data_IF_186277994581
#
_entry.id   IF_186277994581
#
_cell.length_a   1.000
_cell.length_b   1.000
_cell.length_c   1.000
_cell.angle_alpha   90.00
_cell.angle_beta   90.00
_cell.angle_gamma   90.00
#
_symmetry.space_group_name_H-M   'P 1'
#
loop_
_entity.id
_entity.type
_entity.pdbx_description
1 polymer ?
#
# COMPACT_ATOMS: atom_id res chain seq x y z
N UNK A 1 50.62 -41.04 -43.87
CA UNK A 1 49.83 -42.45 -43.38
C UNK A 1 48.99 -42.89 -44.23
N UNK A 2 48.92 -44.30 -44.49
CA UNK A 2 48.01 -44.74 -45.96
C UNK A 2 46.95 -44.91 -45.43
N UNK A 3 45.63 -44.43 -46.13
CA UNK A 3 44.04 -44.45 -45.64
C UNK A 3 43.84 -45.47 -46.64
N UNK A 4 44.43 -46.36 -47.43
CA UNK A 4 43.90 -47.38 -47.91
C UNK A 4 43.67 -49.14 -47.74
N UNK A 5 42.54 -48.81 -46.59
CA UNK A 5 42.41 -49.92 -46.60
C UNK A 5 40.84 -49.80 -45.66
N UNK A 6 40.20 -49.71 -46.10
CA UNK A 6 38.27 -49.65 -45.48
C UNK A 6 38.07 -51.21 -46.11
N UNK A 7 37.88 -52.37 -45.83
CA UNK A 7 37.68 -53.46 -46.39
C UNK A 7 35.88 -52.78 -46.56
N UNK A 8 35.07 -52.34 -47.68
CA UNK A 8 33.64 -52.83 -47.65
C UNK A 8 32.90 -54.50 -47.79
N UNK A 9 32.44 -54.36 -46.75
CA UNK A 9 31.79 -55.86 -46.82
C UNK A 9 30.76 -55.95 -47.86
N UNK A 10 31.18 -56.82 -48.45
CA UNK A 10 30.70 -57.62 -49.77
C UNK A 10 29.20 -58.06 -49.58
N UNK A 11 28.28 -56.97 -49.78
CA UNK A 11 26.47 -57.76 -49.83
C UNK A 11 26.62 -58.69 -51.13
N UNK A 12 25.57 -59.42 -50.23
CA UNK A 12 25.54 -60.84 -51.82
C UNK A 12 24.50 -59.69 -52.29
N UNK A 13 24.27 -60.45 -53.66
CA UNK A 13 23.39 -60.48 -54.79
C UNK A 13 22.32 -60.29 -54.09
N UNK A 14 21.33 -59.52 -53.94
CA UNK A 14 19.81 -59.81 -54.56
C UNK A 14 19.16 -58.46 -54.35
N UNK A 15 18.54 -58.31 -55.58
CA UNK A 15 17.31 -56.94 -56.08
C UNK A 15 16.98 -56.50 -55.42
N UNK A 16 16.44 -57.07 -54.68
CA UNK A 16 14.94 -56.94 -53.60
C UNK A 16 15.88 -56.78 -52.09
N UNK A 17 16.70 -57.26 -51.62
CA UNK A 17 17.48 -57.09 -50.08
C UNK A 17 17.96 -55.87 -50.39
N UNK A 18 19.14 -55.64 -51.01
CA UNK A 18 19.30 -53.94 -51.45
C UNK A 18 18.55 -53.08 -51.34
N UNK A 19 17.47 -52.87 -52.93
CA UNK A 19 16.38 -52.15 -52.49
C UNK A 19 15.29 -52.10 -51.09
N UNK A 20 15.14 -52.58 -50.35
CA UNK A 20 14.23 -52.92 -49.10
C UNK A 20 15.49 -52.21 -48.03
N UNK A 21 16.66 -52.44 -48.43
CA UNK A 21 17.47 -51.28 -47.12
C UNK A 21 17.73 -49.92 -47.76
N UNK A 22 17.50 -49.69 -49.01
CA UNK A 22 17.19 -48.15 -49.21
C UNK A 22 16.21 -48.11 -48.93
N UNK A 23 14.73 -48.49 -49.22
CA UNK A 23 13.43 -47.66 -49.15
C UNK A 23 13.48 -47.11 -47.81
N UNK A 24 14.12 -48.47 -46.77
CA UNK A 24 14.22 -48.35 -45.47
C UNK A 24 14.96 -47.30 -45.14
N UNK A 25 16.35 -46.97 -45.37
CA UNK A 25 17.41 -45.96 -45.27
C UNK A 25 16.33 -44.62 -45.42
N UNK A 26 15.47 -44.23 -46.69
CA UNK A 26 14.92 -43.19 -47.18
C UNK A 26 13.31 -43.21 -46.46
N UNK A 27 12.66 -43.61 -46.19
CA UNK A 27 11.32 -44.08 -45.32
C UNK A 27 12.25 -43.45 -43.67
N UNK A 28 13.29 -44.09 -42.89
CA UNK A 28 13.38 -43.81 -42.16
C UNK A 28 13.81 -41.99 -41.62
N UNK A 29 14.67 -41.42 -43.04
CA UNK A 29 15.04 -40.18 -43.23
C UNK A 29 13.78 -39.19 -42.88
N UNK A 30 12.94 -39.86 -44.02
CA UNK A 30 10.93 -39.42 -44.42
C UNK A 30 10.84 -39.12 -42.93
N UNK A 31 10.73 -40.33 -42.23
CA UNK A 31 9.89 -40.73 -40.84
C UNK A 31 10.88 -39.68 -39.75
N UNK A 32 12.05 -39.25 -39.84
CA UNK A 32 12.90 -38.74 -39.00
C UNK A 32 12.75 -37.01 -39.14
N UNK A 33 12.47 -36.68 -40.94
CA UNK A 33 12.35 -35.36 -40.95
C UNK A 33 11.08 -34.73 -40.35
N UNK A 34 10.40 -35.42 -40.37
CA UNK A 34 8.92 -35.33 -40.12
C UNK A 34 9.01 -34.89 -38.88
N UNK A 35 9.09 -35.49 -38.42
CA UNK A 35 9.55 -36.06 -36.40
C UNK A 35 10.37 -35.01 -36.19
N UNK A 36 10.71 -34.14 -36.74
CA UNK A 36 11.76 -33.08 -36.46
C UNK A 36 11.23 -31.91 -37.07
N UNK A 37 10.17 -32.37 -37.79
CA UNK A 37 9.35 -30.96 -38.75
C UNK A 37 8.44 -30.34 -37.44
N UNK A 38 7.93 -30.97 -36.74
CA UNK A 38 6.97 -30.69 -36.17
C UNK A 38 7.57 -30.41 -34.81
N UNK A 39 6.90 -28.77 -34.68
CA UNK A 39 7.47 -28.47 -33.12
C UNK A 39 6.09 -27.61 -32.45
N UNK A 40 5.87 -27.87 -31.32
CA UNK A 40 4.69 -27.50 -30.36
C UNK A 40 4.57 -26.43 -29.41
N UNK A 41 3.83 -25.23 -29.78
CA UNK A 41 3.78 -24.21 -29.13
C UNK A 41 2.58 -24.20 -27.80
N UNK A 42 3.02 -23.82 -26.62
CA UNK A 42 1.81 -23.89 -25.17
C UNK A 42 1.23 -22.75 -25.10
N UNK A 43 0.08 -22.70 -24.36
CA UNK A 43 -0.63 -22.30 -24.47
C UNK A 43 -0.03 -20.67 -23.75
N UNK A 44 -0.25 -19.55 -24.13
CA UNK A 44 0.34 -18.53 -24.16
C UNK A 44 1.59 -18.23 -24.40
N UNK A 45 1.79 -19.07 -24.69
CA UNK A 45 3.60 -18.91 -25.97
C UNK A 45 2.97 -18.30 -27.42
N UNK A 46 3.80 -17.75 -27.80
CA UNK A 46 3.60 -17.51 -29.48
C UNK A 46 5.39 -17.50 -29.77
N UNK A 47 5.42 -18.19 -31.16
CA UNK A 47 6.80 -18.55 -31.73
C UNK A 47 6.90 -17.60 -33.21
N UNK A 48 7.52 -17.11 -32.93
CA UNK A 48 8.65 -16.99 -34.24
C UNK A 48 9.13 -17.89 -34.93
N UNK A 49 8.70 -17.49 -36.09
CA UNK A 49 10.25 -18.42 -37.05
C UNK A 49 11.51 -17.78 -37.64
N UNK A 50 13.00 -18.32 -37.59
CA UNK A 50 14.09 -17.63 -38.14
C UNK A 50 14.35 -18.61 -39.39
N UNK A 51 14.18 -17.89 -40.32
CA UNK A 51 15.35 -19.13 -41.40
C UNK A 51 16.07 -18.45 -42.15
N UNK A 52 17.16 -19.38 -41.82
CA UNK A 52 18.60 -19.16 -42.11
C UNK A 52 18.89 -18.36 -43.30
N UNK A 53 17.70 -18.37 -44.64
CA UNK A 53 18.13 -17.78 -45.94
C UNK A 53 17.59 -16.52 -45.87
N UNK A 54 16.47 -16.12 -45.46
CA UNK A 54 15.55 -15.24 -45.48
C UNK A 54 15.92 -13.94 -44.32
N UNK A 55 16.08 -14.72 -42.91
CA UNK A 55 16.06 -14.21 -41.44
C UNK A 55 14.61 -14.47 -41.19
N UNK A 56 13.90 -13.51 -39.83
CA UNK A 56 13.21 -13.66 -39.33
C UNK A 56 11.85 -13.35 -40.06
N UNK A 57 10.73 -14.40 -40.05
CA UNK A 57 9.51 -14.49 -41.15
C UNK A 57 8.50 -13.24 -40.18
N UNK A 58 7.85 -13.06 -40.68
CA UNK A 58 6.75 -11.41 -39.82
C UNK A 58 5.49 -12.55 -39.42
N UNK A 59 5.35 -13.63 -39.70
CA UNK A 59 4.14 -14.57 -39.35
C UNK A 59 4.42 -14.66 -37.94
N UNK A 60 3.74 -14.43 -37.22
CA UNK A 60 3.55 -14.74 -35.42
C UNK A 60 2.80 -16.10 -35.81
N UNK A 61 3.52 -17.56 -35.01
CA UNK A 61 2.26 -18.47 -34.52
C UNK A 61 1.63 -18.66 -33.36
N UNK A 62 0.21 -18.79 -33.12
CA UNK A 62 -0.39 -19.60 -32.27
C UNK A 62 0.13 -20.58 -31.54
N UNK A 63 -0.53 -20.50 -29.71
CA UNK A 63 -0.54 -21.93 -29.58
C UNK A 63 -1.11 -23.05 -30.70
N UNK A 64 -0.16 -24.12 -30.49
CA UNK A 64 -0.51 -25.44 -31.18
C UNK A 64 0.50 -26.16 -32.06
N UNK A 65 0.20 -27.59 -32.57
CA UNK A 65 1.16 -28.14 -33.44
C UNK A 65 1.91 -26.99 -34.38
N UNK A 66 3.21 -26.47 -35.01
CA UNK A 66 3.06 -26.05 -36.05
C UNK A 66 4.39 -26.62 -37.10
N UNK A 67 4.55 -27.16 -38.15
CA UNK A 67 5.68 -27.48 -39.23
C UNK A 67 6.74 -26.45 -39.43
N UNK A 68 7.83 -26.87 -39.35
CA UNK A 68 9.19 -26.00 -39.89
C UNK A 68 9.85 -27.18 -40.28
N UNK A 69 11.07 -26.37 -40.87
CA UNK A 69 11.93 -27.26 -42.29
C UNK A 69 13.14 -27.13 -41.36
N UNK A 70 13.21 -28.63 -40.97
CA UNK A 70 14.69 -29.02 -40.40
C UNK A 70 15.98 -28.29 -40.73
N UNK A 71 16.39 -28.00 -40.16
CA UNK A 71 17.95 -27.24 -40.37
C UNK A 71 17.94 -25.71 -41.28
N UNK A 72 16.56 -25.30 -41.81
CA UNK A 72 16.16 -24.04 -42.38
C UNK A 72 15.83 -22.66 -41.22
N UNK A 73 15.17 -24.05 -41.10
CA UNK A 73 13.46 -23.06 -39.63
C UNK A 73 13.84 -23.00 -38.15
N UNK A 74 13.81 -22.41 -37.58
CA UNK A 74 14.66 -22.82 -36.35
C UNK A 74 13.51 -21.39 -35.30
N UNK A 75 12.15 -22.32 -34.51
CA UNK A 75 11.01 -21.57 -33.96
C UNK A 75 11.94 -20.86 -32.50
N UNK A 76 11.67 -19.82 -32.80
CA UNK A 76 11.84 -18.97 -31.11
C UNK A 76 10.28 -19.00 -30.19
N UNK A 77 10.38 -19.46 -29.10
CA UNK A 77 8.98 -19.60 -28.17
C UNK A 77 9.19 -18.24 -27.54
N UNK A 78 8.25 -17.26 -27.88
CA UNK A 78 8.44 -16.21 -26.64
C UNK A 78 7.21 -16.34 -25.60
N UNK A 79 6.73 -16.29 -24.21
CA UNK A 79 6.12 -15.84 -23.19
C UNK A 79 5.68 -14.54 -23.48
N UNK A 80 4.36 -14.86 -23.65
CA UNK A 80 3.19 -13.45 -23.90
C UNK A 80 2.35 -12.99 -22.88
N UNK A 81 2.78 -13.64 -21.20
CA UNK A 81 1.93 -13.62 -20.37
C UNK A 81 2.63 -12.49 -19.62
N UNK A 82 1.73 -11.91 -18.77
CA UNK A 82 2.69 -10.51 -18.04
C UNK A 82 3.20 -11.11 -17.06
N UNK A 83 4.53 -10.36 -16.73
CA UNK A 83 5.52 -10.49 -16.03
C UNK A 83 5.47 -9.29 -15.08
N UNK A 84 5.76 -9.53 -13.75
CA UNK A 84 6.04 -8.78 -13.03
C UNK A 84 7.50 -8.00 -13.21
N UNK A 85 8.04 -6.69 -13.31
CA UNK A 85 9.65 -6.43 -13.05
C UNK A 85 9.85 -5.18 -12.03
N UNK A 86 10.40 -5.57 -11.40
CA UNK A 86 10.56 -4.83 -9.91
C UNK A 86 11.91 -3.55 -10.23
N UNK A 87 11.65 -2.48 -10.47
CA UNK A 87 12.93 -1.52 -10.77
C UNK A 87 12.96 -0.56 -9.44
N UNK A 88 14.10 -0.42 -9.27
CA UNK A 88 14.55 0.51 -8.20
C UNK A 88 15.14 1.53 -8.57
N UNK A 89 14.82 3.21 -8.07
CA UNK A 89 15.47 4.07 -8.94
C UNK A 89 15.69 5.14 -7.59
N UNK A 90 16.69 6.17 -7.67
CA UNK A 90 17.20 7.18 -6.71
C UNK A 90 17.09 8.42 -7.26
N UNK A 91 15.96 9.13 -7.85
CA UNK A 91 15.48 10.61 -8.21
C UNK A 91 15.85 11.62 -6.77
N UNK A 92 15.98 13.31 -7.74
CA UNK A 92 15.46 14.29 -7.20
C UNK A 92 13.71 14.70 -7.17
N UNK A 93 13.19 15.50 -6.20
CA UNK A 93 12.01 15.79 -6.32
C UNK A 93 12.22 17.38 -6.65
N UNK A 94 11.01 17.76 -7.02
CA UNK A 94 11.05 19.40 -7.33
C UNK A 94 11.70 20.46 -6.46
N UNK A 95 11.84 19.89 -4.83
CA UNK A 95 12.39 20.71 -3.90
C UNK A 95 14.12 19.87 -3.66
N UNK A 96 14.46 19.10 -4.38
CA UNK A 96 15.76 18.77 -4.36
C UNK A 96 16.28 17.86 -3.52
N UNK A 97 14.88 17.27 -2.85
CA UNK A 97 15.20 15.86 -2.15
C UNK A 97 15.17 14.70 -3.02
N UNK A 98 16.26 13.83 -2.20
CA UNK A 98 16.50 12.65 -2.70
C UNK A 98 16.07 11.28 -2.27
N UNK A 99 15.15 11.23 -3.32
CA UNK A 99 14.00 10.14 -3.08
C UNK A 99 14.06 8.52 -3.60
N UNK A 100 14.66 7.74 -3.25
CA UNK A 100 14.33 6.53 -3.33
C UNK A 100 12.94 5.44 -3.97
N UNK A 101 12.91 5.25 -5.08
CA UNK A 101 11.48 4.47 -5.31
C UNK A 101 11.67 3.63 -6.27
N UNK A 102 10.88 2.54 -5.58
CA UNK A 102 10.64 1.36 -5.96
C UNK A 102 9.16 1.22 -7.14
N UNK A 103 9.26 0.65 -8.00
CA UNK A 103 8.04 0.47 -9.19
C UNK A 103 8.29 -0.82 -9.57
N UNK A 104 6.49 -1.41 -9.46
CA UNK A 104 6.96 -2.62 -10.10
C UNK A 104 5.93 -2.27 -10.98
N UNK A 105 6.57 -3.02 -12.19
CA UNK A 105 5.49 -3.11 -13.40
C UNK A 105 5.14 -4.16 -14.18
N UNK A 106 3.59 -4.82 -14.18
CA UNK A 106 3.35 -5.62 -15.28
C UNK A 106 4.14 -5.60 -17.05
N UNK A 107 4.67 -6.45 -17.54
CA UNK A 107 5.13 -6.23 -18.75
C UNK A 107 4.31 -7.46 -19.77
N UNK A 108 4.24 -7.49 -20.75
CA UNK A 108 3.94 -7.80 -21.84
C UNK A 108 4.12 -7.78 -23.11
N UNK A 109 4.98 -8.44 -24.30
CA UNK A 109 5.39 -7.86 -25.40
C UNK A 109 3.93 -8.22 -26.36
N UNK A 110 3.84 -7.11 -27.33
CA UNK A 110 2.64 -7.20 -28.15
C UNK A 110 2.74 -8.60 -29.09
N UNK A 111 1.80 -9.45 -28.79
CA UNK A 111 2.23 -10.69 -29.58
C UNK A 111 1.96 -10.48 -31.51
N UNK A 112 1.36 -9.83 -31.98
CA UNK A 112 1.76 -9.63 -33.18
C UNK A 112 2.75 -8.60 -33.48
N UNK A 113 3.64 -8.34 -32.72
CA UNK A 113 5.00 -7.30 -33.45
C UNK A 113 5.83 -8.11 -32.82
N UNK A 114 5.83 -9.09 -32.59
CA UNK A 114 7.08 -10.14 -31.95
C UNK A 114 8.18 -10.03 -32.61
N UNK A 115 8.37 -10.28 -34.10
CA UNK A 115 9.16 -10.50 -35.24
C UNK A 115 9.96 -8.98 -35.00
N UNK A 116 9.44 -8.16 -34.95
CA UNK A 116 9.51 -6.61 -34.80
C UNK A 116 10.51 -6.87 -33.32
N UNK A 117 10.11 -6.83 -32.30
CA UNK A 117 10.57 -7.11 -30.98
C UNK A 117 12.02 -7.72 -31.67
N UNK A 118 11.75 -8.63 -31.47
CA UNK A 118 13.18 -10.04 -31.61
C UNK A 118 13.93 -9.53 -32.95
N UNK A 119 14.00 -8.37 -33.42
CA UNK A 119 15.16 -7.95 -34.93
C UNK A 119 15.66 -6.64 -33.50
N UNK A 120 14.79 -6.08 -33.32
CA UNK A 120 15.51 -4.85 -32.51
C UNK A 120 16.15 -5.12 -31.15
N UNK A 121 15.63 -5.53 -30.04
CA UNK A 121 15.77 -6.08 -28.77
C UNK A 121 16.59 -7.29 -28.41
N UNK A 122 15.69 -8.39 -29.09
CA UNK A 122 16.05 -9.90 -29.07
C UNK A 122 15.35 -10.00 -28.00
N UNK A 123 15.86 -11.51 -27.50
CA UNK A 123 15.22 -12.46 -26.72
C UNK A 123 14.67 -11.61 -25.25
N UNK A 124 15.81 -11.26 -25.15
CA UNK A 124 15.94 -10.42 -23.55
C UNK A 124 15.80 -9.17 -23.37
N UNK A 125 14.61 -8.62 -24.37
CA UNK A 125 13.82 -7.46 -24.43
C UNK A 125 13.53 -6.63 -22.97
N UNK A 126 13.32 -7.45 -22.57
CA UNK A 126 12.60 -6.69 -20.79
C UNK A 126 13.73 -6.25 -20.15
N UNK A 127 15.02 -6.97 -20.11
CA UNK A 127 15.99 -6.58 -19.52
C UNK A 127 16.67 -5.05 -19.71
N UNK A 128 16.73 -5.41 -21.12
CA UNK A 128 17.36 -4.41 -21.99
C UNK A 128 16.92 -3.10 -22.13
N UNK A 129 15.75 -2.36 -22.18
CA UNK A 129 15.18 -1.41 -22.29
C UNK A 129 14.09 -1.00 -20.97
N UNK A 130 13.99 -1.82 -20.69
CA UNK A 130 12.30 -1.22 -19.29
C UNK A 130 13.54 -0.82 -18.30
N UNK A 131 14.46 -0.74 -18.18
CA UNK A 131 15.05 0.15 -16.99
C UNK A 131 15.34 1.30 -17.52
N UNK A 132 15.70 1.89 -18.56
CA UNK A 132 16.37 2.47 -18.93
C UNK A 132 14.82 3.50 -19.22
N UNK A 133 13.70 3.70 -19.71
CA UNK A 133 12.92 3.79 -20.05
C UNK A 133 12.15 4.45 -18.19
N UNK A 134 12.21 2.86 -18.11
CA UNK A 134 11.39 3.14 -16.16
C UNK A 134 12.09 4.45 -15.67
N UNK A 135 13.79 4.40 -15.38
CA UNK A 135 14.24 5.39 -15.35
C UNK A 135 14.69 6.74 -15.26
N UNK A 136 14.12 6.91 -16.92
CA UNK A 136 14.04 8.23 -16.94
C UNK A 136 12.67 8.62 -16.93
N UNK A 137 12.00 8.17 -17.10
CA UNK A 137 10.33 8.45 -16.78
C UNK A 137 10.20 8.81 -15.10
N UNK A 138 10.81 7.99 -14.57
CA UNK A 138 10.50 8.14 -12.97
C UNK A 138 11.09 9.33 -12.53
N UNK A 139 12.71 9.80 -13.66
CA UNK A 139 13.44 10.90 -13.19
C UNK A 139 12.55 12.27 -13.50
N UNK A 140 11.33 11.84 -14.61
CA UNK A 140 10.93 13.17 -15.37
C UNK A 140 9.64 13.58 -14.91
N UNK A 141 9.31 12.49 -14.25
CA UNK A 141 7.78 12.87 -13.20
C UNK A 141 8.52 13.44 -11.80
N UNK A 142 9.05 12.39 -10.96
CA UNK A 142 9.38 13.08 -9.55
C UNK A 142 10.19 14.20 -9.51
N UNK A 143 10.67 14.89 -10.50
CA UNK A 143 11.26 16.00 -10.76
C UNK A 143 10.05 17.49 -10.66
N UNK A 144 8.93 16.96 -10.98
CA UNK A 144 7.82 17.55 -11.16
C UNK A 144 6.80 18.07 -10.06
N UNK A 145 7.05 17.15 -9.08
CA UNK A 145 6.47 16.82 -7.61
C UNK A 145 7.24 17.17 -6.45
N UNK A 146 6.93 17.77 -5.29
CA UNK A 146 7.23 17.98 -4.40
C UNK A 146 7.83 16.66 -3.51
N UNK A 147 8.63 16.33 -2.54
CA UNK A 147 8.32 15.18 -1.67
C UNK A 147 7.48 14.60 -1.09
N UNK A 148 6.48 16.14 -0.27
CA UNK A 148 5.12 15.41 0.45
C UNK A 148 4.34 15.05 -0.63
N UNK A 149 4.17 15.53 -2.00
CA UNK A 149 3.31 15.40 -2.62
C UNK A 149 3.42 13.85 -3.20
N UNK A 150 4.34 13.44 -3.13
CA UNK A 150 4.48 12.12 -3.36
C UNK A 150 4.21 11.06 -2.44
N UNK A 151 3.68 11.53 -1.51
CA UNK A 151 3.48 10.67 -0.13
C UNK A 151 1.90 10.99 -0.59
N UNK A 152 1.22 12.22 -0.34
CA UNK A 152 0.07 12.46 -0.22
C UNK A 152 -1.21 12.18 -1.63
N UNK A 153 -0.15 12.41 -2.74
CA UNK A 153 -0.80 12.03 -3.85
C UNK A 153 -0.40 11.30 -4.77
N UNK A 154 0.58 10.19 -3.92
CA UNK A 154 0.62 8.89 -4.83
C UNK A 154 0.03 8.70 -6.11
N UNK A 155 -1.67 8.23 -5.81
CA UNK A 155 -2.08 7.42 -6.61
C UNK A 155 -2.14 8.46 -8.43
N UNK A 156 -2.41 9.89 -7.72
CA UNK A 156 -1.98 10.86 -9.28
C UNK A 156 -0.52 11.09 -10.03
N UNK A 157 0.17 10.54 -9.26
CA UNK A 157 1.75 10.36 -9.50
C UNK A 157 2.23 8.89 -9.75
N UNK A 158 1.34 7.97 -9.82
CA UNK A 158 1.77 6.79 -10.30
C UNK A 158 0.29 6.61 -11.70
N UNK A 159 -0.86 7.52 -11.47
CA UNK A 159 -1.11 7.40 -12.81
C UNK A 159 -0.65 8.23 -14.12
N UNK A 160 0.29 9.14 -13.91
CA UNK A 160 0.70 10.16 -14.72
C UNK A 160 2.47 9.26 -15.15
N UNK A 161 2.88 8.33 -14.22
CA UNK A 161 3.88 7.42 -14.18
C UNK A 161 3.50 6.68 -15.21
N UNK A 162 2.60 5.71 -15.36
CA UNK A 162 1.91 4.79 -15.99
C UNK A 162 1.51 5.40 -17.63
N UNK A 163 0.73 6.35 -17.53
CA UNK A 163 0.59 7.33 -18.40
C UNK A 163 2.32 7.14 -19.93
N UNK A 164 2.81 8.42 -19.10
CA UNK A 164 3.87 8.12 -20.23
C UNK A 164 4.91 7.05 -20.26
N UNK A 165 4.84 6.17 -19.48
CA UNK A 165 5.34 4.77 -19.29
C UNK A 165 4.57 4.15 -20.51
N UNK A 166 3.62 3.67 -20.84
CA UNK A 166 2.65 3.46 -21.89
C UNK A 166 2.82 4.02 -22.92
N UNK A 167 3.00 5.23 -23.04
CA UNK A 167 3.39 5.64 -24.19
C UNK A 167 4.65 5.41 -24.71
N UNK A 168 5.91 5.45 -23.85
CA UNK A 168 7.27 5.15 -24.50
C UNK A 168 7.15 3.03 -24.63
N UNK A 169 7.05 2.94 -24.17
CA UNK A 169 6.89 1.27 -23.87
C UNK A 169 5.90 0.70 -25.42
N UNK A 170 5.25 1.18 -25.72
CA UNK A 170 3.97 1.41 -26.88
C UNK A 170 5.26 1.54 -28.44
N UNK A 171 6.38 2.07 -28.21
CA UNK A 171 7.04 2.54 -29.13
C UNK A 171 7.99 1.43 -29.34
N UNK A 172 8.55 0.53 -28.84
CA UNK A 172 9.18 -0.61 -28.60
C UNK A 172 8.18 -1.99 -28.33
N UNK A 173 6.84 -1.65 -28.74
CA UNK A 173 5.80 -2.94 -29.17
C UNK A 173 5.66 -3.49 -27.65
N UNK A 174 5.83 -2.94 -26.44
CA UNK A 174 5.85 -3.79 -25.09
C UNK A 174 4.80 -2.95 -24.46
N UNK A 175 3.55 -4.10 -24.21
CA UNK A 175 2.56 -3.39 -23.89
C UNK A 175 2.97 -3.80 -21.71
N UNK A 176 2.00 -2.19 -21.55
CA UNK A 176 2.17 -2.56 -19.89
C UNK A 176 0.58 -2.72 -19.14
N UNK A 177 0.54 -4.11 -18.66
CA UNK A 177 -1.34 -3.96 -17.60
C UNK A 177 -0.75 -3.08 -16.46
N UNK A 178 -0.27 -2.91 -15.96
CA UNK A 178 -0.35 -2.03 -14.79
C UNK A 178 0.88 -1.67 -14.39
N UNK A 179 0.77 -0.38 -13.63
CA UNK A 179 2.47 0.02 -13.08
C UNK A 179 2.32 0.57 -11.86
N UNK A 180 2.68 0.31 -10.88
CA UNK A 180 2.70 0.88 -9.25
C UNK A 180 3.60 0.89 -8.42
N UNK A 181 3.56 2.21 -8.14
CA UNK A 181 4.88 2.32 -6.96
C UNK A 181 4.55 1.39 -5.73
N UNK A 182 6.05 0.45 -5.12
CA UNK A 182 6.27 -0.17 -4.25
C UNK A 182 6.47 0.25 -2.48
N UNK A 183 7.51 0.71 -3.16
CA UNK A 183 8.28 1.71 -1.86
C UNK A 183 8.72 2.93 -2.55
N UNK A 184 8.56 3.88 -1.42
CA UNK A 184 8.61 5.28 -1.20
C UNK A 184 9.56 5.68 -0.21
N UNK A 185 10.94 5.86 -0.17
CA UNK A 185 12.44 6.12 1.04
C UNK A 185 12.77 7.82 1.01
N UNK A 186 12.85 8.24 1.51
CA UNK A 186 13.25 9.41 1.58
C UNK A 186 14.71 9.36 2.22
N UNK A 187 15.39 10.64 1.99
CA UNK A 187 16.75 10.46 2.94
C UNK A 187 16.16 10.63 4.83
N UNK A 188 17.22 10.46 5.13
CA UNK A 188 16.47 10.18 6.92
C UNK A 188 16.86 11.75 7.33
N UNK A 189 17.23 12.39 7.29
CA UNK A 189 17.30 13.76 7.76
C UNK A 189 15.63 14.49 7.64
N UNK A 190 15.25 14.12 5.97
CA UNK A 190 14.00 14.72 5.79
C UNK A 190 12.63 13.67 6.53
N UNK A 191 13.00 12.41 6.86
CA UNK A 191 12.05 11.45 7.45
C UNK A 191 12.02 12.35 9.05
N UNK A 192 13.27 12.44 9.39
CA UNK A 192 13.02 13.19 11.27
C UNK A 192 12.94 14.70 11.27
N UNK A 193 12.98 15.33 10.26
CA UNK A 193 12.44 16.74 10.06
C UNK A 193 10.93 16.76 9.76
N UNK A 194 10.43 15.81 9.74
CA UNK A 194 8.71 15.78 9.12
C UNK A 194 8.33 14.83 10.27
N UNK A 195 8.50 14.21 10.94
CA UNK A 195 8.13 14.00 11.97
C UNK A 195 8.38 14.73 13.58
N UNK A 196 9.44 15.10 13.95
CA UNK A 196 9.40 16.44 14.36
C UNK A 196 8.57 17.55 14.14
N UNK A 197 8.23 17.69 12.70
CA UNK A 197 7.15 18.55 12.58
C UNK A 197 5.57 18.53 12.74
N UNK A 198 5.53 16.85 12.98
CA UNK A 198 4.21 17.05 13.23
C UNK A 198 4.42 16.35 14.65
N UNK A 199 5.07 16.01 15.31
CA UNK A 199 5.14 16.11 17.01
C UNK A 199 4.48 17.62 17.24
N UNK A 200 5.47 18.78 16.74
CA UNK A 200 5.28 19.92 17.13
C UNK A 200 4.39 20.21 16.68
N UNK A 201 3.65 20.32 15.46
CA UNK A 201 1.75 20.14 15.36
C UNK A 201 0.86 19.51 15.89
N UNK A 202 1.42 18.43 16.62
CA UNK A 202 0.22 18.03 17.61
C UNK A 202 0.14 18.01 19.21
N UNK A 203 1.78 18.43 19.65
CA UNK A 203 1.85 19.52 20.65
C UNK A 203 1.33 20.86 20.86
N UNK A 204 1.38 21.32 19.40
CA UNK A 204 0.95 22.74 19.25
C UNK A 204 -0.94 22.41 19.41
N UNK A 205 -1.86 21.71 18.92
CA UNK A 205 -2.79 21.03 19.14
C UNK A 205 -3.47 20.90 20.34
N UNK A 206 -2.46 20.11 21.47
CA UNK A 206 -2.53 19.65 22.67
C UNK A 206 -2.43 21.04 23.39
N UNK A 207 -1.65 21.65 23.21
CA UNK A 207 -1.64 23.17 23.65
C UNK A 207 -2.95 24.07 24.02
N UNK A 208 -3.42 24.31 22.89
CA UNK A 208 -4.20 24.66 22.35
C UNK A 208 -5.84 24.06 23.05
N UNK A 209 -5.64 22.36 23.29
CA UNK A 209 -6.84 21.91 23.97
C UNK A 209 -7.18 22.13 25.47
N UNK A 210 -5.76 22.31 25.59
CA UNK A 210 -5.82 22.47 27.44
C UNK A 210 -6.16 23.58 27.52
N UNK A 211 -5.31 25.14 26.77
CA UNK A 211 -6.68 26.45 26.94
C UNK A 211 -7.24 26.29 27.16
N UNK A 212 -7.98 25.82 26.14
CA UNK A 212 -9.41 25.95 25.74
C UNK A 212 -10.60 25.13 27.27
N UNK A 213 -9.84 23.96 27.41
CA UNK A 213 -10.63 23.52 28.99
C UNK A 213 -10.14 24.08 29.96
N UNK A 214 -9.02 24.85 30.14
CA UNK A 214 -8.77 25.84 31.44
C UNK A 214 -10.18 27.56 31.37
N UNK A 215 -10.32 27.58 29.63
CA UNK A 215 -10.83 28.61 29.79
C UNK A 215 -12.42 28.03 30.47
N UNK A 216 -12.86 26.70 29.44
CA UNK A 216 -14.40 25.86 30.47
C UNK A 216 -14.36 26.00 31.43
N UNK A 217 -12.99 25.33 32.30
CA UNK A 217 -13.05 25.08 33.45
C UNK A 217 -13.25 26.21 34.69
N UNK A 218 -12.71 27.57 33.74
CA UNK A 218 -13.20 29.17 34.61
C UNK A 218 -14.41 29.25 34.07
N UNK A 219 -15.23 28.85 33.33
CA UNK A 219 -16.45 29.56 32.61
C UNK A 219 -17.23 28.62 33.75
N UNK A 220 -17.13 27.69 34.10
CA UNK A 220 -17.62 26.83 34.82
C UNK A 220 -17.62 27.18 36.28
N UNK A 221 -16.19 27.29 36.83
CA UNK A 221 -16.38 28.09 38.11
C UNK A 221 -16.80 29.48 37.97
N UNK A 222 -16.85 30.01 37.19
CA UNK A 222 -17.59 31.70 37.59
C UNK A 222 -19.16 30.89 37.70
N UNK A 223 -19.77 30.55 36.66
CA UNK A 223 -21.59 30.31 36.73
C UNK A 223 -21.46 29.43 37.68
N UNK A 224 -20.50 28.66 38.58
CA UNK A 224 -20.81 27.97 40.03
C UNK A 224 -20.96 28.94 40.96
N UNK A 225 -20.27 29.87 41.25
CA UNK A 225 -20.00 30.85 41.76
C UNK A 225 -21.10 31.80 41.83
N UNK A 226 -21.97 32.22 40.91
CA UNK A 226 -22.67 33.23 40.40
C UNK A 226 -23.90 32.42 40.94
N UNK A 227 -23.88 31.26 40.64
CA UNK A 227 -25.40 30.30 41.34
C UNK A 227 -25.50 30.05 42.94
N UNK A 228 -23.89 29.68 43.49
CA UNK A 228 -23.99 29.55 44.79
C UNK A 228 -24.70 31.05 45.36
N UNK A 229 -23.97 32.30 45.29
CA UNK A 229 -24.08 33.42 45.47
C UNK A 229 -25.64 33.70 45.47
N UNK A 230 -25.79 33.50 44.17
CA UNK A 230 -27.83 33.73 43.84
C UNK A 230 -28.52 32.90 44.47
N UNK A 231 -28.37 31.64 44.61
CA UNK A 231 -28.71 30.96 46.04
C UNK A 231 -28.47 30.73 47.16
N UNK A 232 -27.64 31.42 47.85
CA UNK A 232 -27.40 32.03 48.90
C UNK A 232 -28.02 33.21 49.30
N UNK A 233 -28.19 34.25 48.18
CA UNK A 233 -29.14 35.54 47.90
C UNK A 233 -30.87 34.86 48.33
N UNK A 234 -31.50 34.04 47.58
CA UNK A 234 -32.52 33.61 47.68
C UNK A 234 -32.76 32.75 48.96
N UNK A 235 -31.86 31.95 49.45
CA UNK A 235 -31.81 31.65 50.75
C UNK A 235 -32.14 32.63 51.69
N UNK A 236 -30.83 33.52 52.09
CA UNK A 236 -31.11 34.77 53.07
C UNK A 236 -32.37 35.56 52.92
N UNK A 237 -32.91 35.95 51.47
CA UNK A 237 -34.36 36.21 51.59
C UNK A 237 -35.25 35.29 52.21
N UNK A 238 -35.42 34.33 51.98
CA UNK A 238 -36.20 33.15 52.55
C UNK A 238 -36.09 33.40 54.21
N UNK A 239 -34.87 33.07 54.21
CA UNK A 239 -34.89 32.90 56.19
C UNK A 239 -35.67 33.86 56.74
N UNK A 240 -34.84 35.75 55.91
CA UNK A 240 -35.56 36.97 56.52
C UNK A 240 -37.22 36.96 56.49
N UNK A 241 -37.68 36.46 55.46
CA UNK A 241 -38.95 36.73 55.56
C UNK A 241 -39.54 35.23 56.03
N UNK A 242 -39.33 34.03 56.95
CA UNK A 242 -39.70 33.26 57.54
C UNK A 242 -38.74 32.84 58.88
N UNK A 243 -38.77 33.03 59.89
CA UNK A 243 -37.97 32.66 61.11
C UNK A 243 -37.91 31.04 61.38
N UNK A 244 -39.11 30.66 61.14
CA UNK A 244 -39.28 29.18 61.14
C UNK A 244 -38.71 28.24 59.84
N UNK A 245 -37.65 28.77 59.03
CA UNK A 245 -37.33 27.96 58.23
C UNK A 245 -35.51 27.97 58.68
N UNK A 246 -35.03 28.82 59.94
CA UNK A 246 -33.62 28.63 60.42
C UNK A 246 -33.97 27.35 61.10
N UNK A 247 -35.08 26.96 61.58
CA UNK A 247 -35.64 26.01 62.70
C UNK A 247 -35.51 24.62 61.90
N UNK A 248 -36.73 25.05 60.91
CA UNK A 248 -36.59 23.56 60.15
C UNK A 248 -34.94 23.66 59.83
N UNK A 249 -34.00 24.22 59.67
CA UNK A 249 -33.24 23.45 58.69
C UNK A 249 -31.69 23.23 59.93
N UNK A 250 -31.90 23.82 60.99
CA UNK A 250 -30.88 23.01 62.08
C UNK A 250 -31.68 21.93 62.38
N UNK A 251 -32.80 21.34 62.54
CA UNK A 251 -33.45 20.39 62.33
C UNK A 251 -32.92 19.22 61.66
N UNK A 252 -33.46 19.59 60.32
CA UNK A 252 -32.81 18.79 58.98
C UNK A 252 -30.71 18.29 59.21
N UNK A 253 -30.22 19.82 59.57
CA UNK A 253 -28.75 19.39 60.05
C UNK A 253 -28.22 18.31 60.78
N UNK A 254 -29.12 18.68 61.78
CA UNK A 254 -29.05 17.26 63.07
C UNK A 254 -29.39 16.64 62.74
N UNK A 255 -30.23 16.00 62.38
CA UNK A 255 -30.77 14.86 61.25
C UNK A 255 -30.27 13.82 60.39
N UNK A 256 -29.16 14.75 59.29
CA UNK A 256 -27.96 14.64 58.62
C UNK A 256 -26.79 14.18 59.69
N UNK A 257 -26.50 15.02 60.34
CA UNK A 257 -24.81 15.17 61.42
C UNK A 257 -25.71 13.72 61.97
N UNK A 258 -27.13 13.18 62.85
CA UNK A 258 -26.99 12.12 63.43
C UNK A 258 -27.22 10.74 62.22
N UNK A 259 -27.14 11.34 60.96
CA UNK A 259 -27.21 9.92 60.21
C UNK A 259 -26.19 9.22 59.71
N UNK A 260 -25.32 10.79 59.51
CA UNK A 260 -23.56 10.16 59.19
C UNK A 260 -22.75 9.66 60.33
N UNK A 261 -23.70 9.78 61.61
CA UNK A 261 -22.62 9.30 62.67
C UNK A 261 -23.12 8.10 62.95
N UNK A 262 -24.63 7.61 63.09
CA UNK A 262 -25.09 6.53 62.72
C UNK A 262 -24.00 5.52 61.64
N UNK A 263 -23.63 6.17 60.51
CA UNK A 263 -23.04 5.11 59.64
C UNK A 263 -21.41 5.46 59.50
N UNK A 264 -20.72 6.17 60.55
CA UNK A 264 -19.56 6.15 60.75
C UNK A 264 -18.52 4.96 61.76
N UNK A 265 -17.78 4.41 61.17
CA UNK A 265 -16.80 3.65 61.78
C UNK A 265 -16.05 3.41 62.72
N UNK A 266 -16.07 4.42 63.06
CA UNK A 266 -14.95 5.13 64.15
C UNK A 266 -16.16 5.86 65.26
N UNK A 267 -16.13 5.53 66.25
CA UNK A 267 -16.75 5.80 67.21
C UNK A 267 -16.00 6.83 67.92
N UNK A 268 -15.89 7.81 67.99
CA UNK A 268 -15.70 9.67 68.84
C UNK A 268 -16.69 10.00 69.14
N UNK A 269 -16.36 9.85 71.00
CA UNK A 269 -17.41 10.75 71.76
C UNK A 269 -17.40 11.97 71.81
N UNK A 270 -18.33 12.92 71.05
CA UNK A 270 -18.24 14.26 70.73
C UNK A 270 -19.83 14.67 71.52
N UNK A 271 -19.17 15.85 72.09
CA UNK A 271 -20.63 16.19 72.85
C UNK A 271 -21.57 16.96 72.29
N UNK A 272 -22.84 16.96 72.69
CA UNK A 272 -24.33 17.24 71.07
C UNK A 272 -24.36 18.60 71.65
N UNK A 273 -23.29 19.59 72.50
CA UNK A 273 -23.44 21.21 72.07
C UNK A 273 -22.08 21.54 71.00
N UNK A 274 -21.76 20.54 70.92
CA UNK A 274 -20.50 20.85 69.85
C UNK A 274 -20.79 20.77 68.27
N UNK A 275 -22.07 19.13 68.27
CA UNK A 275 -22.57 19.00 67.25
C UNK A 275 -23.78 19.49 66.51
N UNK A 276 -24.06 20.97 67.67
CA UNK A 276 -25.43 21.63 67.65
C UNK A 276 -26.56 20.78 67.52
N UNK A 277 -26.69 19.53 67.97
CA UNK A 277 -27.68 18.19 68.30
C UNK A 277 -28.68 18.69 69.15
N UNK A 278 -28.60 19.61 70.04
CA UNK A 278 -29.23 20.01 71.36
C UNK A 278 -30.55 21.24 70.94
N UNK A 279 -31.95 19.83 70.60
CA UNK A 279 -32.76 21.14 69.91
C UNK A 279 -33.38 21.72 71.51
N UNK A 280 -33.09 21.37 72.17
CA UNK A 280 -33.56 21.93 73.74
C UNK A 280 -33.94 23.65 73.98
N UNK A 281 -32.38 24.08 73.55
CA UNK A 281 -32.63 25.10 73.05
C UNK A 281 -33.16 26.75 72.02
N UNK A 282 -33.73 25.51 71.65
CA UNK A 282 -34.86 26.46 70.28
C UNK A 282 -36.26 26.76 70.73
N UNK A 283 -35.77 28.20 71.48
CA UNK A 283 -37.02 29.16 72.07
C UNK A 283 -37.93 29.55 70.49
N UNK A 284 -39.02 29.00 70.24
CA UNK A 284 -40.04 28.85 69.18
C UNK A 284 -41.04 30.09 69.34
N UNK A 285 -40.87 31.26 70.32
CA UNK A 285 -41.43 32.30 71.01
C UNK A 285 -41.30 33.28 69.92
N UNK A 286 -40.79 33.41 68.77
CA UNK A 286 -41.03 34.20 67.36
C UNK A 286 -42.04 34.46 66.76
N UNK A 287 -42.89 33.55 66.53
CA UNK A 287 -43.90 33.38 65.40
C UNK A 287 -45.53 34.16 65.83
N UNK A 288 -45.67 35.01 67.08
CA UNK A 288 -47.07 35.35 67.34
C UNK A 288 -46.84 37.10 67.81
N UNK A 289 -46.46 37.96 67.43
CA UNK A 289 -46.57 39.22 67.12
C UNK A 289 -46.57 39.95 66.12
N UNK A 290 -47.68 39.71 64.78
CA UNK A 290 -48.24 40.82 64.50
C UNK A 290 -49.40 40.43 64.22
#
# INVERSE_FOLDING_TARGET
MNLNNVKVPKMPGGGAASALIKLGVVAGLGVYGVANSLYNVDGGHRAIVFNRIIGVKDKVYPEGTHFMIPWFERPVIYDVRARPHLVESTSGSRDLQMVKIGLRVLTRPVPDQLPTVYRTLGENYNERVLPSIIHETLKAVVAQYNASQLITQRENVSREIRKILTERAANFNIALDDVSITSLTFGKEFTAAIEAKQVAAQEAERAKFVVEKAEQDKRSAIIRAQGEAKSAQLIGQSIANNPAFITLRKIEAAREIAQTMSHAANKVYLSSDDLLLNLQDLNLDGAGKR
#
